data_IF_042045949831
#
_entry.id   IF_042045949831
#
_cell.length_a   1.000
_cell.length_b   1.000
_cell.length_c   1.000
_cell.angle_alpha   90.00
_cell.angle_beta   90.00
_cell.angle_gamma   90.00
#
_symmetry.space_group_name_H-M   'P 1'
#
loop_
_entity.id
_entity.type
_entity.pdbx_description
1 polymer ?
#
# COMPACT_ATOMS: atom_id res chain seq x y z
N UNK A 1 -53.33 12.97 -58.24
CA UNK A 1 -54.30 13.25 -59.64
C UNK A 1 -53.74 12.09 -61.08
N UNK A 2 -53.73 11.15 -61.15
CA UNK A 2 -53.50 10.23 -62.31
C UNK A 2 -54.06 11.25 -63.67
N UNK A 3 -53.06 11.91 -64.53
CA UNK A 3 -53.43 12.20 -65.83
C UNK A 3 -53.73 10.69 -66.76
N UNK A 4 -55.02 11.03 -66.53
CA UNK A 4 -55.27 9.98 -67.69
C UNK A 4 -55.29 10.59 -68.94
N UNK A 5 -54.42 10.85 -69.61
CA UNK A 5 -54.06 11.39 -70.82
C UNK A 5 -55.14 10.41 -71.90
N UNK A 6 -55.85 11.15 -72.71
CA UNK A 6 -56.57 10.80 -73.59
C UNK A 6 -55.80 9.91 -74.67
N UNK A 7 -56.38 8.62 -74.73
CA UNK A 7 -55.79 7.97 -75.90
C UNK A 7 -55.76 8.16 -77.39
N UNK A 8 -56.28 8.86 -77.62
CA UNK A 8 -56.94 9.92 -78.94
C UNK A 8 -55.63 9.87 -79.88
N UNK A 9 -54.65 10.18 -78.96
CA UNK A 9 -53.48 10.89 -80.02
C UNK A 9 -52.62 9.47 -80.79
N UNK A 10 -53.03 8.51 -80.50
CA UNK A 10 -52.41 6.97 -80.77
C UNK A 10 -52.29 7.13 -82.39
N UNK A 11 -52.93 7.62 -82.88
CA UNK A 11 -52.57 7.10 -84.63
C UNK A 11 -52.81 8.93 -85.00
N UNK A 12 -52.01 9.24 -86.64
CA UNK A 12 -52.09 10.19 -86.97
C UNK A 12 -53.56 9.91 -88.04
N UNK A 13 -54.26 10.99 -88.05
CA UNK A 13 -55.27 10.43 -88.72
C UNK A 13 -55.09 9.75 -90.43
N UNK A 14 -53.56 10.21 -90.89
CA UNK A 14 -53.37 9.65 -92.25
C UNK A 14 -53.39 8.01 -92.09
N UNK A 15 -52.94 7.37 -90.76
CA UNK A 15 -52.78 5.85 -91.04
C UNK A 15 -54.18 5.04 -90.78
N UNK A 16 -55.39 5.73 -90.98
CA UNK A 16 -56.40 5.23 -90.12
C UNK A 16 -57.67 5.03 -91.56
N UNK A 17 -56.89 5.51 -92.90
CA UNK A 17 -58.08 5.63 -93.54
C UNK A 17 -57.79 4.65 -94.73
N UNK A 18 -56.52 3.31 -94.54
CA UNK A 18 -56.66 2.12 -95.52
C UNK A 18 -56.33 0.49 -94.50
N UNK A 19 -56.75 0.92 -93.34
CA UNK A 19 -56.49 -0.71 -92.80
C UNK A 19 -57.94 -1.24 -91.55
N UNK A 20 -57.92 -2.42 -91.87
CA UNK A 20 -59.03 -3.59 -91.62
C UNK A 20 -59.48 -2.68 -89.72
N UNK A 21 -60.55 -2.85 -89.39
CA UNK A 21 -60.61 -3.27 -88.03
C UNK A 21 -59.85 -4.05 -87.29
N UNK A 22 -59.41 -4.91 -87.63
CA UNK A 22 -58.73 -5.93 -86.81
C UNK A 22 -56.96 -5.78 -86.82
N UNK A 23 -56.57 -5.23 -87.96
CA UNK A 23 -55.38 -4.40 -88.15
C UNK A 23 -54.99 -3.34 -86.79
N UNK A 24 -56.20 -2.24 -86.58
CA UNK A 24 -56.03 -1.20 -86.06
C UNK A 24 -56.04 -1.87 -84.20
N UNK A 25 -56.57 -2.82 -84.58
CA UNK A 25 -56.83 -3.22 -82.68
C UNK A 25 -55.71 -3.95 -81.79
N UNK A 26 -54.67 -5.21 -83.53
CA UNK A 26 -53.36 -5.54 -83.26
C UNK A 26 -52.47 -4.46 -82.87
N UNK A 27 -52.38 -3.20 -83.70
CA UNK A 27 -51.33 -2.21 -83.48
C UNK A 27 -51.69 -1.54 -81.78
N UNK A 28 -52.95 -1.33 -81.24
CA UNK A 28 -53.60 -0.71 -79.69
C UNK A 28 -53.24 -2.12 -79.26
N UNK A 29 -53.17 -3.76 -79.51
CA UNK A 29 -52.51 -4.04 -78.32
C UNK A 29 -51.21 -4.99 -78.30
N UNK A 30 -50.50 -4.24 -79.33
CA UNK A 30 -48.90 -4.51 -79.73
C UNK A 30 -48.18 -3.29 -78.65
N UNK A 31 -48.75 -2.13 -78.71
CA UNK A 31 -48.51 -0.70 -78.10
C UNK A 31 -48.73 -0.69 -76.37
N UNK A 32 -49.47 -1.35 -76.33
CA UNK A 32 -49.98 -1.87 -74.92
C UNK A 32 -49.23 -2.88 -74.47
N UNK A 33 -48.79 -3.92 -74.73
CA UNK A 33 -47.98 -5.01 -74.24
C UNK A 33 -46.22 -3.88 -74.25
N UNK A 34 -46.26 -2.91 -75.47
CA UNK A 34 -44.57 -2.15 -74.70
C UNK A 34 -45.14 -1.60 -73.57
N UNK A 35 -46.29 -0.56 -73.98
CA UNK A 35 -46.23 0.32 -72.72
C UNK A 35 -45.86 -0.66 -70.95
N UNK A 36 -46.64 -1.99 -71.44
CA UNK A 36 -46.65 -2.64 -70.20
C UNK A 36 -45.12 -3.32 -69.37
N UNK A 37 -44.22 -3.37 -70.98
CA UNK A 37 -43.32 -3.88 -71.17
C UNK A 37 -42.46 -3.01 -70.40
N UNK A 38 -42.24 -1.49 -70.65
CA UNK A 38 -41.78 -0.26 -70.38
C UNK A 38 -41.79 -0.30 -68.71
N UNK A 39 -43.00 -0.38 -68.58
CA UNK A 39 -43.64 0.17 -66.68
C UNK A 39 -43.58 -1.32 -66.18
N UNK A 40 -43.29 -2.22 -66.52
CA UNK A 40 -42.08 -3.25 -65.55
C UNK A 40 -40.55 -3.16 -65.37
N UNK A 41 -40.01 -2.93 -66.24
CA UNK A 41 -38.89 -2.53 -66.61
C UNK A 41 -38.67 -1.20 -65.69
N UNK A 42 -39.75 -0.13 -65.66
CA UNK A 42 -39.37 0.87 -64.91
C UNK A 42 -39.60 0.35 -63.32
N UNK A 43 -40.73 -0.06 -63.08
CA UNK A 43 -40.66 -0.63 -61.53
C UNK A 43 -39.89 -1.33 -60.84
N UNK A 44 -39.14 -2.54 -62.07
CA UNK A 44 -38.04 -3.08 -61.21
C UNK A 44 -36.63 -2.21 -61.07
N UNK A 45 -36.37 -1.11 -62.05
CA UNK A 45 -35.76 -0.15 -61.25
C UNK A 45 -35.25 0.36 -60.55
N UNK A 46 -36.69 1.06 -60.48
CA UNK A 46 -37.16 1.89 -59.33
C UNK A 46 -37.07 1.03 -57.95
N UNK A 47 -37.46 -0.27 -57.88
CA UNK A 47 -37.21 -1.54 -56.58
C UNK A 47 -35.70 -1.40 -56.32
N UNK A 48 -35.27 -1.28 -57.40
CA UNK A 48 -33.76 -2.13 -56.94
C UNK A 48 -32.72 -0.55 -56.55
N UNK A 49 -33.56 0.43 -57.03
CA UNK A 49 -32.54 1.91 -56.37
C UNK A 49 -32.99 2.23 -54.92
N UNK A 50 -34.12 1.67 -54.81
CA UNK A 50 -35.31 1.88 -53.64
C UNK A 50 -34.54 0.73 -52.30
N UNK A 51 -34.58 -0.37 -52.74
CA UNK A 51 -33.72 -1.41 -52.14
C UNK A 51 -32.36 -0.99 -52.18
N UNK A 52 -31.19 -0.67 -53.01
CA UNK A 52 -29.67 -0.27 -52.87
C UNK A 52 -29.70 1.00 -51.48
N UNK A 53 -30.52 2.18 -52.04
CA UNK A 53 -30.56 3.09 -50.79
C UNK A 53 -30.86 2.73 -49.66
N UNK A 54 -32.08 1.93 -49.30
CA UNK A 54 -32.44 1.46 -47.76
C UNK A 54 -31.49 0.59 -47.32
N UNK A 55 -30.80 -0.36 -48.34
CA UNK A 55 -29.48 -1.06 -47.26
C UNK A 55 -28.76 -0.51 -47.17
N UNK A 56 -28.31 0.60 -48.02
CA UNK A 56 -27.02 1.27 -47.73
C UNK A 56 -26.92 2.30 -46.53
N UNK A 57 -28.30 2.89 -46.14
CA UNK A 57 -28.46 4.21 -45.45
C UNK A 57 -29.11 3.06 -43.70
N UNK A 58 -30.04 1.78 -44.10
CA UNK A 58 -29.30 0.93 -42.92
C UNK A 58 -28.59 0.35 -42.18
N UNK A 59 -27.51 0.20 -43.54
CA UNK A 59 -26.04 -0.16 -43.33
C UNK A 59 -25.18 0.54 -42.45
N UNK A 60 -25.65 1.89 -43.05
CA UNK A 60 -24.55 2.92 -42.13
C UNK A 60 -25.25 3.43 -41.38
N UNK A 61 -26.69 3.67 -40.56
CA UNK A 61 -27.02 3.35 -39.07
C UNK A 61 -26.98 2.88 -38.69
N UNK A 62 -26.77 1.66 -38.96
CA UNK A 62 -26.27 0.57 -37.80
C UNK A 62 -25.08 0.35 -37.75
N UNK A 63 -24.01 0.75 -38.61
CA UNK A 63 -22.58 0.99 -38.64
C UNK A 63 -22.03 2.21 -36.84
N UNK A 64 -23.05 3.33 -37.23
CA UNK A 64 -22.74 4.43 -36.84
C UNK A 64 -23.59 3.86 -35.38
N UNK A 65 -24.34 3.19 -35.19
CA UNK A 65 -25.36 2.77 -33.64
C UNK A 65 -24.27 2.29 -33.28
N UNK A 66 -23.15 0.81 -33.65
CA UNK A 66 -22.49 -0.04 -33.21
C UNK A 66 -21.12 1.05 -32.70
N UNK A 67 -20.51 1.47 -33.30
CA UNK A 67 -19.61 2.80 -33.18
C UNK A 67 -19.46 3.15 -31.97
N UNK A 68 -21.20 4.00 -31.94
CA UNK A 68 -21.64 4.53 -30.44
C UNK A 68 -21.71 3.71 -29.04
N UNK A 69 -22.11 2.56 -29.44
CA UNK A 69 -22.05 1.14 -28.28
C UNK A 69 -20.31 0.90 -27.71
N UNK A 70 -20.20 1.06 -28.81
CA UNK A 70 -18.52 0.44 -28.93
C UNK A 70 -17.49 1.65 -27.77
N UNK A 71 -17.94 3.03 -28.41
CA UNK A 71 -16.95 3.83 -27.46
C UNK A 71 -17.69 4.14 -25.97
N UNK A 72 -19.09 4.00 -26.08
CA UNK A 72 -19.56 3.89 -24.55
C UNK A 72 -18.69 2.56 -23.57
N UNK A 73 -19.17 1.32 -24.44
CA UNK A 73 -18.51 0.56 -23.37
C UNK A 73 -16.79 0.38 -23.21
N UNK A 74 -15.93 1.09 -24.19
CA UNK A 74 -15.00 1.55 -24.17
C UNK A 74 -14.49 2.51 -22.81
N UNK A 75 -15.22 3.54 -23.00
CA UNK A 75 -15.65 4.68 -21.75
C UNK A 75 -15.61 3.90 -20.30
N UNK A 76 -16.87 3.09 -20.16
CA UNK A 76 -16.81 2.27 -19.03
C UNK A 76 -15.69 1.34 -18.57
N UNK A 77 -15.03 0.77 -19.09
CA UNK A 77 -13.90 -0.30 -18.93
C UNK A 77 -12.95 0.72 -18.82
N UNK A 78 -12.67 1.85 -19.29
CA UNK A 78 -11.20 2.63 -18.90
C UNK A 78 -11.60 3.53 -17.45
N UNK A 79 -13.11 3.40 -17.27
CA UNK A 79 -13.27 4.39 -15.48
C UNK A 79 -13.38 3.15 -14.99
N UNK A 80 -13.73 1.91 -15.10
CA UNK A 80 -13.22 0.58 -14.39
C UNK A 80 -12.13 0.60 -13.80
N UNK A 81 -11.60 0.50 -14.55
CA UNK A 81 -9.42 0.09 -14.60
C UNK A 81 -9.03 1.16 -13.75
N UNK A 82 -9.57 2.48 -14.55
CA UNK A 82 -8.68 3.78 -13.06
C UNK A 82 -9.24 3.63 -11.68
N UNK A 83 -10.38 3.01 -11.41
CA UNK A 83 -11.07 2.80 -10.36
C UNK A 83 -10.12 1.39 -9.50
N UNK A 84 -10.33 0.75 -10.34
CA UNK A 84 -9.68 -0.64 -9.45
C UNK A 84 -8.15 -0.33 -9.51
N UNK A 85 -7.37 0.56 -10.49
CA UNK A 85 -5.91 0.90 -10.29
C UNK A 85 -5.39 1.49 -9.17
N UNK A 86 -6.84 2.86 -8.47
CA UNK A 86 -6.61 4.05 -7.58
C UNK A 86 -6.86 3.06 -6.50
N UNK A 87 -7.58 1.97 -6.44
CA UNK A 87 -7.93 1.34 -5.58
C UNK A 87 -6.97 0.36 -4.82
N UNK A 88 -5.85 -0.34 -6.22
CA UNK A 88 -5.09 -1.09 -5.34
C UNK A 88 -3.52 -0.73 -5.19
N UNK A 89 -3.55 0.97 -5.89
CA UNK A 89 -2.74 2.21 -4.63
C UNK A 89 -2.47 2.65 -3.97
N UNK A 90 -4.05 2.69 -3.28
CA UNK A 90 -4.30 2.46 -1.47
C UNK A 90 -4.12 1.46 -0.78
N UNK A 91 -3.97 0.53 -1.73
CA UNK A 91 -4.18 -1.24 -0.89
C UNK A 91 -2.44 -1.55 -0.70
N UNK A 92 -1.77 -1.26 -1.73
CA UNK A 92 -0.67 -0.51 -1.82
C UNK A 92 0.00 0.01 -0.52
N UNK A 93 -0.40 1.29 -0.31
CA UNK A 93 0.09 2.15 0.64
C UNK A 93 -0.30 2.01 1.34
N UNK A 94 -1.74 1.08 2.27
CA UNK A 94 -1.75 0.77 3.56
C UNK A 94 -0.85 -0.84 4.10
N UNK A 95 -0.28 -1.30 3.16
CA UNK A 95 0.19 -2.52 2.83
C UNK A 95 1.65 -1.98 3.41
N UNK A 96 2.45 -0.91 2.68
CA UNK A 96 3.57 -0.57 2.79
C UNK A 96 3.58 -0.08 4.43
N UNK A 97 2.85 1.12 5.33
CA UNK A 97 2.30 1.76 5.93
C UNK A 97 2.29 0.46 6.92
N UNK A 98 1.38 -0.72 6.77
CA UNK A 98 1.57 -1.68 7.84
C UNK A 98 2.85 -2.33 7.99
N UNK A 99 3.82 -2.59 7.14
CA UNK A 99 5.03 -2.94 6.96
C UNK A 99 6.03 -2.34 7.88
N UNK A 100 6.01 -1.00 7.44
CA UNK A 100 6.90 -0.30 8.24
C UNK A 100 6.59 -0.30 9.89
N UNK A 101 5.29 -0.32 10.04
CA UNK A 101 4.74 -0.21 11.84
C UNK A 101 5.12 -1.89 12.08
N UNK A 102 5.21 -2.92 11.21
CA UNK A 102 5.53 -3.91 11.71
C UNK A 102 6.59 -4.09 11.92
N UNK A 103 7.62 -3.81 11.19
CA UNK A 103 9.02 -3.57 11.41
C UNK A 103 9.79 -2.94 12.45
N UNK A 104 9.19 -1.37 12.84
CA UNK A 104 9.55 -0.90 13.91
C UNK A 104 8.98 -1.82 15.25
N UNK A 105 7.82 -2.30 15.28
CA UNK A 105 7.28 -2.69 16.23
C UNK A 105 8.16 -3.90 16.97
N UNK A 106 8.48 -4.97 15.15
CA UNK A 106 9.78 -5.62 15.65
C UNK A 106 10.81 -5.52 15.91
N UNK A 107 11.46 -4.55 15.73
CA UNK A 107 12.83 -3.99 15.55
C UNK A 107 13.02 -3.35 17.78
N UNK A 108 12.01 -2.59 18.13
CA UNK A 108 11.56 -2.60 19.27
C UNK A 108 11.90 -4.02 20.10
N UNK A 109 11.10 -4.97 19.97
CA UNK A 109 11.01 -6.38 20.92
C UNK A 109 11.79 -6.89 20.80
N UNK A 110 12.82 -6.88 19.68
CA UNK A 110 14.68 -7.39 19.90
C UNK A 110 15.27 -6.72 20.60
N UNK A 111 15.26 -5.43 20.81
CA UNK A 111 16.32 -4.11 21.38
C UNK A 111 15.80 -4.46 22.78
N UNK A 112 14.21 -4.64 23.42
CA UNK A 112 13.78 -4.90 24.75
C UNK A 112 14.43 -6.21 25.19
N UNK A 113 14.37 -7.22 24.73
CA UNK A 113 14.77 -8.27 24.74
C UNK A 113 16.40 -8.19 24.96
N UNK A 114 17.57 -7.54 23.66
CA UNK A 114 18.81 -7.38 23.74
C UNK A 114 19.04 -6.41 25.77
N UNK A 115 18.14 -5.16 25.55
CA UNK A 115 18.34 -5.03 26.84
C UNK A 115 18.20 -5.76 28.24
N UNK A 116 17.04 -6.15 28.05
CA UNK A 116 17.01 -7.18 29.59
C UNK A 116 17.93 -8.51 29.72
N UNK A 117 18.40 -8.89 28.26
CA UNK A 117 19.75 -9.55 28.34
C UNK A 117 21.20 -9.39 28.78
N UNK A 118 21.31 -8.06 28.56
CA UNK A 118 22.46 -7.15 29.02
C UNK A 118 22.23 -7.28 30.90
N UNK A 119 21.20 -6.79 31.08
CA UNK A 119 20.47 -6.51 32.36
C UNK A 119 21.16 -7.58 33.68
N UNK A 120 21.01 -8.66 32.82
CA UNK A 120 20.98 -10.00 33.36
C UNK A 120 22.25 -10.47 33.20
N UNK A 121 22.95 -10.26 32.23
CA UNK A 121 25.01 -10.30 32.83
C UNK A 121 25.59 -9.74 33.14
N UNK A 122 25.15 -8.46 33.07
CA UNK A 122 25.58 -7.49 33.80
C UNK A 122 25.27 -7.54 35.70
N UNK A 123 24.30 -7.98 36.37
CA UNK A 123 23.87 -8.78 37.48
C UNK A 123 24.86 -10.18 37.61
N UNK A 124 24.43 -11.02 36.72
CA UNK A 124 25.51 -12.22 37.08
C UNK A 124 27.04 -11.57 37.06
N UNK A 125 27.38 -11.02 36.05
CA UNK A 125 28.93 -10.40 36.06
C UNK A 125 29.23 -9.59 37.50
N UNK A 126 28.21 -9.12 37.95
CA UNK A 126 28.30 -8.29 39.28
C UNK A 126 28.53 -8.91 40.95
N UNK A 127 27.23 -10.14 40.50
CA UNK A 127 27.21 -10.81 41.59
C UNK A 127 28.22 -12.39 41.64
N UNK A 128 29.13 -12.66 40.82
CA UNK A 128 30.17 -13.22 40.40
C UNK A 128 31.12 -13.15 41.61
N UNK A 129 31.86 -14.24 42.36
CA UNK A 129 32.58 -14.28 43.23
C UNK A 129 33.96 -13.21 42.80
N UNK A 130 34.20 -13.83 41.22
CA UNK A 130 35.36 -13.73 40.27
C UNK A 130 35.71 -12.48 40.47
N UNK A 131 34.46 -11.18 40.36
CA UNK A 131 34.04 -9.75 40.53
C UNK A 131 34.60 -9.10 41.99
N UNK A 132 34.66 -10.09 42.96
CA UNK A 132 34.52 -9.18 44.33
C UNK A 132 35.91 -8.56 44.48
N UNK A 133 37.48 -9.48 43.81
CA UNK A 133 38.47 -8.28 43.59
C UNK A 133 38.52 -7.21 43.38
N UNK A 134 38.07 -6.65 42.26
CA UNK A 134 37.65 -5.77 41.30
C UNK A 134 36.88 -4.29 42.28
N UNK A 135 35.75 -5.32 42.90
CA UNK A 135 34.80 -4.38 43.67
C UNK A 135 36.15 -3.95 45.16
N UNK A 136 36.82 -4.87 45.57
CA UNK A 136 37.95 -4.58 46.80
C UNK A 136 38.64 -3.21 45.94
N UNK A 137 39.23 -3.70 45.11
CA UNK A 137 40.38 -2.60 44.32
C UNK A 137 39.26 -1.01 43.99
N UNK A 138 38.39 -0.96 43.59
CA UNK A 138 37.53 0.15 43.97
C UNK A 138 37.18 0.94 45.34
N UNK A 139 36.84 -0.64 45.93
CA UNK A 139 36.79 0.42 47.34
C UNK A 139 38.01 0.91 47.98
N UNK A 140 39.16 0.29 47.61
CA UNK A 140 40.74 0.90 48.60
C UNK A 140 40.94 1.95 47.04
N UNK A 141 40.73 2.27 45.84
CA UNK A 141 40.50 3.58 44.87
C UNK A 141 40.12 4.93 46.19
N UNK A 142 38.64 4.60 46.14
CA UNK A 142 37.72 5.72 46.80
C UNK A 142 38.39 6.06 48.43
N UNK A 143 38.94 5.14 48.94
CA UNK A 143 39.37 5.41 50.33
C UNK A 143 40.48 6.11 50.30
N UNK A 144 41.66 5.61 49.48
CA UNK A 144 42.57 6.48 49.20
C UNK A 144 42.16 7.89 48.62
N UNK A 145 41.43 7.97 47.44
CA UNK A 145 40.89 9.31 47.01
C UNK A 145 40.45 10.59 48.20
N UNK A 146 40.02 9.72 49.35
CA UNK A 146 39.10 10.44 50.60
C UNK A 146 40.27 10.78 51.78
N UNK A 147 41.00 10.06 51.94
CA UNK A 147 41.79 9.54 52.71
C UNK A 147 42.44 11.17 53.40
N UNK A 148 42.76 11.74 52.31
CA UNK A 148 43.32 13.49 53.05
C UNK A 148 42.13 14.41 53.63
N UNK A 149 40.88 14.17 53.34
CA UNK A 149 39.90 14.73 53.31
C UNK A 149 38.74 14.32 54.12
N UNK A 150 38.37 13.39 54.83
CA UNK A 150 37.83 12.72 56.14
C UNK A 150 38.11 11.45 56.57
N UNK A 151 37.69 11.24 57.86
CA UNK A 151 38.41 10.03 58.12
C UNK A 151 37.14 8.66 57.79
N UNK A 152 37.69 7.64 57.38
CA UNK A 152 36.42 6.30 57.71
C UNK A 152 36.35 5.71 58.94
N UNK A 153 34.45 6.29 59.03
CA UNK A 153 34.40 5.48 60.10
C UNK A 153 34.01 4.16 60.08
N UNK A 154 33.24 3.09 58.97
CA UNK A 154 32.84 2.23 58.75
C UNK A 154 32.46 2.06 57.38
N UNK A 155 32.77 0.96 56.98
CA UNK A 155 32.08 -0.21 55.59
C UNK A 155 30.86 -1.06 56.20
N UNK A 156 29.94 -0.58 54.98
CA UNK A 156 28.94 -1.50 55.39
C UNK A 156 28.98 -2.55 53.71
N UNK A 157 28.69 -3.57 54.39
CA UNK A 157 28.41 -4.81 52.85
C UNK A 157 28.12 -6.14 53.33
N UNK A 158 27.63 -6.41 52.48
CA UNK A 158 26.94 -7.97 52.59
C UNK A 158 28.27 -9.29 52.79
N UNK A 159 27.59 -10.35 52.52
CA UNK A 159 29.17 -11.27 53.63
C UNK A 159 30.12 -11.67 52.73
N UNK A 160 29.76 -11.90 51.67
CA UNK A 160 30.62 -12.39 50.58
C UNK A 160 31.91 -11.18 49.85
N UNK A 161 31.44 -9.77 50.17
CA UNK A 161 32.23 -8.78 49.70
C UNK A 161 33.09 -8.55 51.58
N UNK A 162 32.09 -8.57 52.08
CA UNK A 162 32.75 -8.65 53.70
C UNK A 162 34.24 -9.80 54.13
N UNK A 163 33.97 -10.83 53.34
CA UNK A 163 35.26 -11.12 53.31
C UNK A 163 36.31 -10.95 52.79
N UNK A 164 36.29 -10.96 51.53
CA UNK A 164 36.89 -9.76 51.06
C UNK A 164 37.60 -8.71 51.46
N UNK A 165 37.15 -8.22 51.89
CA UNK A 165 37.27 -6.78 52.20
C UNK A 165 38.01 -6.34 53.93
N UNK A 166 38.27 -7.64 54.21
CA UNK A 166 38.37 -7.66 55.84
C UNK A 166 40.29 -7.67 55.99
N UNK A 167 40.74 -7.66 55.04
CA UNK A 167 42.53 -7.52 55.10
C UNK A 167 42.52 -5.95 54.77
N UNK A 168 41.86 -4.90 54.55
CA UNK A 168 42.37 -3.58 54.79
C UNK A 168 42.31 -2.76 56.17
N UNK A 169 43.36 -2.53 56.36
CA UNK A 169 43.75 -2.74 57.55
C UNK A 169 43.45 -0.92 58.08
N UNK A 170 42.88 -1.20 59.55
CA UNK A 170 42.39 0.02 59.98
C UNK A 170 41.14 0.31 59.86
N UNK A 171 40.19 -0.33 58.85
CA UNK A 171 38.71 0.10 58.65
C UNK A 171 37.51 -0.60 59.61
N UNK A 172 36.95 -0.49 60.35
CA UNK A 172 35.66 -1.39 60.85
C UNK A 172 34.66 -1.78 59.48
N UNK A 173 34.74 -3.12 59.39
CA UNK A 173 33.92 -3.41 58.25
C UNK A 173 32.49 -4.33 59.48
N UNK A 174 31.10 -3.46 58.81
CA UNK A 174 29.80 -4.26 59.63
C UNK A 174 29.08 -5.13 58.06
N UNK A 175 28.86 -6.09 58.69
CA UNK A 175 27.80 -6.81 57.73
C UNK A 175 26.47 -5.98 57.92
N UNK A 176 26.18 -5.98 56.67
CA UNK A 176 24.52 -5.75 56.81
C UNK A 176 23.80 -6.74 55.35
N UNK A 177 22.92 -6.96 56.19
CA UNK A 177 22.05 -7.96 55.51
C UNK A 177 21.08 -7.69 54.48
N UNK A 178 20.48 -6.77 54.49
CA UNK A 178 19.47 -5.53 53.59
C UNK A 178 20.38 -5.46 52.70
N UNK A 179 21.34 -5.34 52.08
CA UNK A 179 22.21 -4.80 51.37
C UNK A 179 22.32 -5.60 50.46
N UNK A 180 22.20 -6.03 49.13
CA UNK A 180 22.01 -6.75 48.24
C UNK A 180 23.42 -7.68 47.83
N UNK A 181 24.24 -8.24 47.46
CA UNK A 181 25.13 -8.44 46.79
C UNK A 181 25.81 -7.90 46.39
N UNK A 182 27.57 -7.18 46.16
CA UNK A 182 28.50 -6.45 45.67
C UNK A 182 27.65 -4.94 46.16
N UNK A 183 26.75 -4.84 46.32
CA UNK A 183 26.92 -3.16 47.15
C UNK A 183 27.77 -2.79 48.29
N UNK A 184 27.88 -1.84 48.50
CA UNK A 184 28.39 -1.36 49.87
C UNK A 184 27.82 -0.20 50.52
N UNK A 185 28.56 0.65 51.54
CA UNK A 185 28.13 1.77 51.96
C UNK A 185 29.75 2.48 52.79
N UNK A 186 30.36 3.31 52.83
CA UNK A 186 31.38 4.00 52.98
C UNK A 186 30.84 5.14 53.36
N UNK A 187 31.07 5.16 54.99
CA UNK A 187 30.89 6.14 56.24
C UNK A 187 32.44 6.67 56.45
N UNK A 188 32.08 7.96 56.14
CA UNK A 188 33.34 8.99 56.99
C UNK A 188 32.02 10.20 57.26
N UNK A 189 33.46 10.55 58.25
CA UNK A 189 32.91 11.69 59.10
C UNK A 189 32.04 12.34 59.08
N UNK A 190 32.28 13.34 57.20
CA UNK A 190 31.21 14.25 56.97
C UNK A 190 30.22 13.95 55.98
N UNK A 191 30.14 12.66 55.57
CA UNK A 191 29.20 12.39 54.18
C UNK A 191 29.61 10.47 53.98
N UNK A 192 29.11 10.37 53.24
CA UNK A 192 28.66 8.70 52.78
C UNK A 192 28.53 8.41 51.49
N UNK A 193 29.32 7.36 51.42
CA UNK A 193 29.55 7.23 49.82
C UNK A 193 28.55 5.80 49.50
N UNK A 194 27.43 6.07 48.67
CA UNK A 194 26.56 4.59 48.52
C UNK A 194 26.87 4.15 47.33
N UNK A 195 27.06 2.61 47.43
CA UNK A 195 27.43 1.92 45.79
C UNK A 195 26.14 1.34 45.60
N UNK A 196 25.35 1.79 44.97
CA UNK A 196 24.13 0.74 44.19
C UNK A 196 24.29 0.15 43.24
N UNK A 197 24.30 -1.00 42.95
CA UNK A 197 24.53 -1.37 41.47
C UNK A 197 23.34 -1.27 41.06
N UNK A 198 22.14 -1.45 41.59
CA UNK A 198 20.80 -1.29 40.67
C UNK A 198 20.59 -0.48 40.73
N UNK A 199 20.86 1.10 41.26
CA UNK A 199 20.86 2.40 40.40
C UNK A 199 21.75 2.29 38.86
N UNK A 200 23.56 1.81 39.24
CA UNK A 200 24.18 1.49 38.16
C UNK A 200 23.23 1.13 36.83
N UNK A 201 22.89 0.06 36.88
CA UNK A 201 22.26 -0.93 35.93
C UNK A 201 21.05 0.06 34.91
N UNK A 202 20.35 0.36 35.94
CA UNK A 202 19.44 1.43 35.70
C UNK A 202 19.94 2.27 34.68
N UNK A 203 20.43 3.14 35.33
CA UNK A 203 21.21 4.05 34.62
C UNK A 203 21.49 3.63 32.58
N UNK A 204 22.42 2.65 32.72
CA UNK A 204 22.75 1.97 31.90
C UNK A 204 21.70 1.21 30.66
N UNK A 205 20.80 1.09 31.38
CA UNK A 205 19.69 0.68 30.47
C UNK A 205 18.75 1.48 30.03
N UNK A 206 18.67 2.87 30.99
CA UNK A 206 18.19 4.12 30.07
C UNK A 206 19.32 4.58 29.01
N UNK A 207 20.52 4.58 29.39
CA UNK A 207 20.91 4.82 28.38
C UNK A 207 21.02 4.05 27.28
N UNK A 208 20.95 2.48 27.04
CA UNK A 208 20.80 1.85 25.92
C UNK A 208 19.45 2.13 25.22
N UNK A 209 18.42 2.38 26.28
CA UNK A 209 16.99 2.48 25.55
C UNK A 209 17.07 3.98 24.86
N UNK A 210 17.44 4.80 25.29
CA UNK A 210 17.58 6.10 24.50
C UNK A 210 18.02 6.11 23.42
N UNK A 211 19.43 5.10 23.52
CA UNK A 211 20.70 5.22 21.97
C UNK A 211 19.76 4.23 20.84
N UNK A 212 18.92 3.08 21.65
CA UNK A 212 17.84 2.49 20.86
C UNK A 212 17.18 3.29 20.21
N UNK A 213 16.38 4.70 21.03
CA UNK A 213 15.30 5.24 20.39
C UNK A 213 15.97 6.08 18.89
N UNK A 214 17.10 6.68 19.67
CA UNK A 214 17.96 7.48 18.36
C UNK A 214 17.80 6.94 16.60
N UNK A 215 18.57 5.11 17.07
CA UNK A 215 19.26 4.21 16.24
C UNK A 215 17.63 4.09 15.54
N UNK A 216 16.73 3.60 15.88
CA UNK A 216 15.42 3.65 15.07
C UNK A 216 14.51 4.52 14.82
N UNK A 217 14.48 5.55 15.21
CA UNK A 217 13.90 6.82 14.65
C UNK A 217 14.83 7.28 12.78
N UNK A 218 15.59 6.68 12.60
CA UNK A 218 16.00 6.56 11.15
C UNK A 218 15.46 5.76 10.53
#
# INVERSE_FOLDING_TARGET
>A
MLNLDDFSHLLTDTEKRNMSPEEIERIYIARMEELEKKYRQLLKKVEEEAFNRGYLKGKEDSDKEWQRKLEIERQRINEKIKQDAEALRREVKQFLSSVREGNVKFTRKILEIVADSLDEIFRFLLISDDNLPFVKEKVEEILEEFKSTSTVISIETDESLADVLKDIDGITIKINKDLESGNFIIKFEDFTVVHDVKEKLSLLREEIEREIKKSSSL
#
